data_IF_116518827309
#
_entry.id   IF_116518827309
#
_cell.length_a   1.000
_cell.length_b   1.000
_cell.length_c   1.000
_cell.angle_alpha   90.00
_cell.angle_beta   90.00
_cell.angle_gamma   90.00
#
_symmetry.space_group_name_H-M   'P 1'
#
loop_
_entity.id
_entity.type
_entity.pdbx_description
1 polymer ?
#
# COMPACT_ATOMS: atom_id res chain seq x y z
N UNK A 1 0.88 2.02 22.98
CA UNK A 1 0.84 2.42 21.80
C UNK A 1 1.45 1.86 20.72
N UNK A 2 0.70 1.12 19.56
CA UNK A 2 0.87 0.65 18.62
C UNK A 2 1.25 1.76 17.74
N UNK A 3 2.48 1.70 16.40
CA UNK A 3 2.63 2.07 15.75
C UNK A 3 2.66 1.72 14.20
N UNK A 4 2.17 2.12 13.26
CA UNK A 4 1.88 1.19 12.53
C UNK A 4 2.58 2.34 11.08
N UNK A 5 3.50 1.17 10.15
CA UNK A 5 3.75 1.77 8.85
C UNK A 5 2.94 1.26 7.64
N UNK A 6 2.70 2.40 6.92
CA UNK A 6 2.05 2.06 5.70
C UNK A 6 2.58 2.89 4.57
N UNK A 7 1.93 2.71 3.42
CA UNK A 7 2.80 3.54 2.39
C UNK A 7 1.37 3.75 1.25
N UNK A 8 2.09 4.79 0.10
CA UNK A 8 1.29 5.15 -0.92
C UNK A 8 2.27 5.81 -1.99
N UNK A 9 1.66 5.26 -3.06
CA UNK A 9 2.64 5.82 -4.01
C UNK A 9 1.33 6.92 -5.19
N UNK A 10 1.72 7.64 -6.43
CA UNK A 10 1.54 8.26 -7.35
C UNK A 10 2.08 8.23 -8.52
N UNK A 11 1.74 8.20 -9.89
CA UNK A 11 2.70 8.16 -10.86
C UNK A 11 2.14 9.48 -12.22
N UNK A 12 2.77 10.28 -12.43
CA UNK A 12 2.60 11.19 -13.12
C UNK A 12 3.45 11.08 -14.70
N UNK A 13 2.98 10.81 -16.00
CA UNK A 13 3.88 10.24 -17.28
C UNK A 13 3.58 11.57 -18.16
N UNK A 14 4.57 11.84 -18.88
CA UNK A 14 4.63 12.89 -19.33
C UNK A 14 5.50 12.29 -20.95
N UNK A 15 5.29 12.86 -22.29
CA UNK A 15 5.85 12.49 -23.58
C UNK A 15 7.72 12.55 -23.12
N UNK A 16 8.44 11.95 -24.04
CA UNK A 16 9.70 12.67 -24.05
C UNK A 16 9.58 14.35 -24.33
N UNK A 17 8.97 14.93 -24.63
CA UNK A 17 8.90 16.35 -24.98
C UNK A 17 8.34 17.08 -23.82
N UNK A 18 7.99 16.42 -22.88
CA UNK A 18 7.39 17.17 -21.19
C UNK A 18 5.83 16.93 -21.05
N UNK A 19 5.41 17.08 -22.43
CA UNK A 19 3.74 17.10 -22.39
C UNK A 19 2.97 15.68 -21.35
N UNK A 20 2.31 16.50 -20.77
CA UNK A 20 1.60 15.27 -19.85
C UNK A 20 0.81 14.45 -20.40
N UNK A 21 0.82 12.79 -20.80
CA UNK A 21 0.42 11.78 -21.07
C UNK A 21 -0.71 11.30 -20.17
N UNK A 22 -0.38 11.33 -18.50
CA UNK A 22 -1.30 10.55 -17.84
C UNK A 22 -0.93 10.64 -16.89
N UNK A 23 -2.22 10.85 -15.67
CA UNK A 23 -2.04 10.45 -14.27
C UNK A 23 -2.94 9.52 -13.43
N UNK A 24 -2.51 8.62 -12.63
CA UNK A 24 -2.49 7.97 -11.77
C UNK A 24 -2.66 8.69 -10.40
N UNK A 25 -3.92 8.70 -9.83
CA UNK A 25 -3.80 8.88 -8.32
C UNK A 25 -3.05 8.34 -7.29
N UNK A 26 -2.92 9.01 -6.08
CA UNK A 26 -2.95 7.92 -4.82
C UNK A 26 -3.54 6.45 -4.71
N UNK A 27 -2.47 5.64 -4.82
CA UNK A 27 -2.70 4.48 -4.63
C UNK A 27 -2.20 3.67 -3.17
N UNK A 28 -2.74 3.10 -2.38
CA UNK A 28 -1.88 2.13 -1.20
C UNK A 28 -0.81 1.05 -2.38
N UNK A 29 0.45 1.32 -1.81
CA UNK A 29 0.93 0.06 -1.79
C UNK A 29 1.27 -1.27 -0.71
N UNK A 30 1.67 -2.26 -0.77
CA UNK A 30 2.00 -3.37 0.48
C UNK A 30 3.80 -2.92 1.31
N UNK A 31 3.93 -2.70 2.71
CA UNK A 31 4.88 -2.50 3.01
C UNK A 31 5.19 -4.35 3.56
N UNK A 32 5.96 -4.23 3.15
CA UNK A 32 6.83 -5.86 3.73
C UNK A 32 7.58 -6.03 4.47
N UNK A 33 7.70 -7.29 5.08
CA UNK A 33 7.94 -8.44 6.18
C UNK A 33 9.44 -7.72 6.36
N UNK A 34 10.82 -7.89 5.27
CA UNK A 34 11.96 -7.14 5.19
C UNK A 34 11.87 -5.87 5.48
N UNK A 35 10.90 -4.64 5.47
CA UNK A 35 10.84 -3.10 6.45
C UNK A 35 11.63 -3.41 7.60
N UNK A 36 10.47 -4.42 8.17
CA UNK A 36 10.88 -4.40 9.62
C UNK A 36 12.38 -4.92 9.84
N UNK A 37 12.71 -5.50 9.31
CA UNK A 37 14.22 -6.35 9.19
C UNK A 37 15.30 -5.35 9.00
N UNK A 38 14.83 -4.15 7.92
CA UNK A 38 15.72 -3.48 7.34
C UNK A 38 15.82 -2.60 8.90
N UNK A 39 15.07 -2.13 9.24
CA UNK A 39 14.65 -1.17 10.55
C UNK A 39 15.29 -1.65 11.67
N UNK A 40 15.01 -3.10 12.09
CA UNK A 40 15.71 -3.26 13.34
C UNK A 40 17.65 -3.68 13.01
N UNK A 41 17.68 -3.70 11.92
CA UNK A 41 19.40 -3.64 11.48
C UNK A 41 20.04 -1.98 11.45
N UNK A 42 19.59 -1.22 11.00
CA UNK A 42 19.38 0.07 11.49
C UNK A 42 19.70 0.98 12.71
N UNK A 43 18.77 -0.47 13.67
CA UNK A 43 18.71 0.17 14.83
C UNK A 43 19.82 -0.23 15.67
N UNK A 44 20.19 -1.58 15.29
CA UNK A 44 21.19 -2.35 15.50
C UNK A 44 22.98 -1.99 15.33
N UNK A 45 22.79 -0.38 14.66
CA UNK A 45 23.87 -0.29 13.94
C UNK A 45 24.66 -1.21 12.82
N UNK A 46 23.73 -2.20 12.69
CA UNK A 46 24.59 -3.01 11.39
C UNK A 46 25.52 -2.60 10.26
N UNK A 47 26.80 -3.20 10.69
CA UNK A 47 27.61 -2.76 9.16
C UNK A 47 27.38 -3.07 8.21
N UNK A 48 27.48 -1.98 7.38
CA UNK A 48 26.94 -2.31 5.53
C UNK A 48 25.76 -2.13 5.21
N UNK A 49 24.64 -2.18 6.78
CA UNK A 49 23.15 -1.55 5.97
C UNK A 49 22.88 -0.67 6.27
N UNK A 50 22.37 -0.15 4.97
CA UNK A 50 21.78 1.33 4.74
C UNK A 50 20.91 1.83 4.44
N UNK A 51 20.10 2.75 4.28
CA UNK A 51 18.79 3.10 4.22
C UNK A 51 18.20 2.71 2.78
N UNK A 52 16.74 3.55 2.24
CA UNK A 52 16.63 2.90 1.09
C UNK A 52 17.45 3.43 0.06
N UNK A 53 17.87 2.69 -0.99
CA UNK A 53 18.62 2.88 -2.09
C UNK A 53 18.58 2.60 -3.26
N UNK A 54 17.68 2.01 -3.64
CA UNK A 54 17.06 1.58 -5.19
C UNK A 54 15.39 1.96 -5.56
N UNK A 55 15.08 2.28 -6.41
CA UNK A 55 13.63 1.50 -6.68
C UNK A 55 13.75 0.82 -8.08
N UNK A 56 13.41 -0.06 -7.98
CA UNK A 56 13.47 -1.06 -8.86
C UNK A 56 11.58 -2.16 -9.60
N UNK A 57 11.76 -1.85 -10.90
CA UNK A 57 10.35 -1.59 -11.58
C UNK A 57 10.60 -3.21 -12.22
N UNK A 58 9.31 -3.80 -12.55
CA UNK A 58 9.31 -4.87 -13.06
C UNK A 58 8.34 -4.98 -14.04
N UNK A 59 8.15 -6.00 -15.19
CA UNK A 59 7.16 -6.29 -15.73
C UNK A 59 5.79 -7.20 -15.21
N UNK A 60 6.12 -8.30 -13.92
CA UNK A 60 4.87 -9.53 -13.66
C UNK A 60 4.90 -10.34 -15.01
N UNK A 61 3.53 -10.39 -15.12
CA UNK A 61 2.87 -11.15 -16.25
C UNK A 61 1.75 -10.34 -16.68
N UNK A 62 1.87 -11.04 -18.40
CA UNK A 62 1.01 -10.51 -19.03
C UNK A 62 -0.75 -10.47 -18.14
N UNK A 63 -0.86 -10.89 -17.60
CA UNK A 63 -2.24 -11.68 -16.78
C UNK A 63 -2.86 -10.42 -16.49
N UNK A 64 -1.82 -9.45 -15.68
CA UNK A 64 -2.34 -8.48 -14.95
C UNK A 64 -2.30 -7.21 -15.65
N UNK A 65 -2.56 -6.94 -16.52
CA UNK A 65 -2.94 -5.90 -17.31
C UNK A 65 -3.86 -5.06 -16.93
N UNK A 66 -5.05 -5.63 -16.34
CA UNK A 66 -5.55 -5.22 -15.75
C UNK A 66 -6.63 -5.52 -14.40
N UNK A 67 -5.75 -7.12 -14.34
CA UNK A 67 -6.28 -7.43 -12.37
C UNK A 67 -4.79 -8.42 -12.24
N UNK A 68 -3.70 -6.96 -11.75
CA UNK A 68 -2.80 -7.62 -10.76
C UNK A 68 -3.25 -8.00 -10.18
N UNK A 69 -2.51 -8.95 -9.34
CA UNK A 69 -2.74 -10.15 -8.67
C UNK A 69 -2.54 -9.09 -6.89
N UNK A 70 -3.24 -9.60 -5.61
CA UNK A 70 -2.92 -8.88 -4.59
C UNK A 70 -1.79 -8.99 -4.37
N UNK A 71 -1.23 -7.85 -3.38
CA UNK A 71 -0.08 -8.06 -2.93
C UNK A 71 0.38 -8.69 -1.55
N UNK A 72 1.62 -9.32 -1.71
CA UNK A 72 2.49 -10.14 -0.22
C UNK A 72 3.42 -9.59 0.20
N UNK A 73 3.16 -9.70 1.67
CA UNK A 73 3.76 -9.10 2.65
C UNK A 73 5.19 -9.63 2.78
N UNK A 74 4.92 -10.95 2.08
CA UNK A 74 6.05 -11.88 2.92
C UNK A 74 7.18 -12.07 1.69
N UNK A 75 6.75 -11.02 0.59
CA UNK A 75 7.01 -11.34 -1.11
C UNK A 75 8.75 -10.47 -0.63
N UNK A 76 9.86 -10.78 -1.63
CA UNK A 76 11.27 -10.66 -1.40
C UNK A 76 12.17 -9.89 -2.55
N UNK A 77 11.16 -9.62 -3.51
CA UNK A 77 12.00 -9.68 -4.84
C UNK A 77 10.40 -9.39 -6.02
N UNK A 78 10.86 -8.84 -7.01
CA UNK A 78 10.02 -8.65 -7.88
C UNK A 78 9.95 -9.91 -8.54
N UNK A 79 8.77 -10.45 -9.49
CA UNK A 79 8.69 -11.21 -10.08
C UNK A 79 9.45 -11.54 -11.47
N UNK A 80 9.58 -9.74 -12.03
CA UNK A 80 10.05 -10.07 -13.31
C UNK A 80 11.11 -8.40 -13.18
N UNK A 81 11.80 -8.45 -12.36
CA UNK A 81 12.79 -7.11 -12.72
C UNK A 81 13.52 -6.71 -13.63
N UNK A 82 12.72 -5.70 -14.37
CA UNK A 82 13.71 -5.30 -15.27
C UNK A 82 14.86 -3.73 -15.29
N UNK A 83 14.70 -3.21 -14.32
CA UNK A 83 15.02 -2.24 -14.11
C UNK A 83 15.53 -1.63 -12.99
N UNK A 84 16.44 -1.08 -12.08
CA UNK A 84 16.23 -0.38 -10.81
C UNK A 84 17.10 0.48 -10.81
N UNK A 85 16.87 2.15 -10.28
CA UNK A 85 17.30 2.88 -10.24
C UNK A 85 18.14 3.38 -8.93
N UNK A 86 19.15 3.71 -8.95
CA UNK A 86 19.85 4.32 -7.72
C UNK A 86 19.31 5.42 -7.36
N UNK A 87 18.45 5.53 -5.80
CA UNK A 87 18.50 6.81 -5.40
C UNK A 87 19.22 7.38 -4.53
N UNK A 88 19.18 9.04 -5.08
CA UNK A 88 20.07 10.48 -4.47
C UNK A 88 19.42 10.80 -3.25
N UNK A 89 19.57 10.05 -1.72
CA UNK A 89 19.03 10.00 -0.52
C UNK A 89 19.11 11.23 -0.46
N UNK A 90 19.85 12.21 -0.75
CA UNK A 90 19.82 13.86 0.00
C UNK A 90 18.96 14.93 -1.08
N UNK A 91 18.43 14.41 -2.70
CA UNK A 91 17.89 14.97 -3.42
C UNK A 91 16.14 14.63 -3.59
N UNK A 92 16.16 12.99 -3.31
CA UNK A 92 14.84 12.14 -3.62
C UNK A 92 14.19 12.41 -2.72
N UNK A 93 14.81 12.12 -1.06
CA UNK A 93 14.48 11.50 0.26
C UNK A 93 14.10 12.83 0.64
N UNK A 94 12.94 12.61 0.95
CA UNK A 94 12.37 14.14 2.25
C UNK A 94 11.59 13.41 3.33
N UNK A 95 11.98 13.28 4.60
CA UNK A 95 10.90 13.86 5.83
C UNK A 95 10.31 14.60 6.59
N UNK A 96 9.04 14.59 6.80
CA UNK A 96 8.68 15.64 7.86
C UNK A 96 8.25 15.19 9.47
N UNK A 97 8.69 15.63 10.25
CA UNK A 97 8.88 15.15 11.85
C UNK A 97 7.00 15.64 11.86
N UNK A 98 6.86 16.77 11.05
CA UNK A 98 5.22 17.07 11.78
C UNK A 98 4.06 16.02 11.04
N UNK A 99 4.55 15.81 10.31
CA UNK A 99 3.26 14.56 9.43
C UNK A 99 4.05 13.26 9.82
N UNK A 100 4.84 13.10 9.92
CA UNK A 100 5.72 11.81 10.25
C UNK A 100 5.87 11.02 8.51
N UNK A 101 5.78 11.68 7.52
CA UNK A 101 6.04 10.73 6.19
C UNK A 101 7.27 11.08 5.65
N UNK A 102 7.97 9.89 5.19
CA UNK A 102 8.88 10.24 4.64
C UNK A 102 8.36 10.17 3.04
N UNK A 103 9.11 10.89 2.17
CA UNK A 103 8.43 11.22 0.54
C UNK A 103 9.63 10.61 0.22
N UNK A 104 9.58 10.05 -1.18
CA UNK A 104 10.33 9.60 -2.15
C UNK A 104 9.85 10.34 -3.68
N UNK A 105 10.54 10.67 -4.03
CA UNK A 105 10.75 11.35 -5.78
C UNK A 105 11.43 10.69 -6.43
N UNK A 106 10.88 10.09 -8.03
CA UNK A 106 12.13 9.13 -8.65
C UNK A 106 10.98 9.86 -10.06
N UNK A 107 12.17 10.01 -10.76
CA UNK A 107 11.87 10.50 -12.25
C UNK A 107 12.46 9.03 -12.97
N UNK A 108 11.77 8.43 -13.62
CA UNK A 108 12.51 7.32 -14.72
C UNK A 108 12.40 8.17 -16.25
N UNK A 109 13.70 8.45 -16.83
CA UNK A 109 13.57 9.18 -17.85
C UNK A 109 12.92 8.36 -19.45
N UNK A 110 12.62 9.01 -20.24
CA UNK A 110 12.48 8.63 -21.23
C UNK A 110 12.87 6.82 -21.81
N UNK A 111 14.06 7.04 -21.85
CA UNK A 111 15.06 6.27 -21.75
C UNK A 111 15.47 4.76 -20.99
N UNK A 112 14.63 5.12 -19.51
CA UNK A 112 15.22 4.37 -18.27
C UNK A 112 13.63 3.24 -18.43
N UNK A 113 13.96 2.09 -18.18
CA UNK A 113 12.61 1.01 -17.79
C UNK A 113 12.18 0.85 -18.85
N UNK A 114 12.40 1.05 -20.25
CA UNK A 114 11.72 1.12 -21.17
C UNK A 114 11.07 -0.21 -21.42
N UNK A 115 10.23 -0.84 -21.53
CA UNK A 115 8.98 -1.91 -21.29
C UNK A 115 7.25 -1.34 -20.74
N UNK A 116 7.06 -2.64 -20.79
CA UNK A 116 6.20 -2.85 -19.78
C UNK A 116 5.82 -2.75 -17.93
N UNK A 117 5.58 -2.44 -17.45
CA UNK A 117 5.55 -2.04 -15.94
C UNK A 117 4.69 -2.39 -15.57
N UNK A 118 4.46 -3.59 -14.84
CA UNK A 118 3.44 -3.78 -13.67
C UNK A 118 3.41 -4.01 -12.20
N UNK A 119 5.01 -3.67 -11.62
CA UNK A 119 5.52 -4.04 -10.43
C UNK A 119 6.38 -2.87 -10.41
N UNK A 120 6.54 -2.02 -8.64
CA UNK A 120 7.39 -2.02 -8.38
C UNK A 120 7.79 -2.16 -6.72
N UNK A 121 9.19 -1.77 -6.52
CA UNK A 121 9.33 -1.64 -5.06
C UNK A 121 10.64 -0.92 -4.67
N UNK A 122 10.94 -0.65 -3.49
CA UNK A 122 11.54 0.35 -2.74
C UNK A 122 12.81 -1.07 -2.24
N UNK A 123 13.76 -0.95 -2.56
CA UNK A 123 15.29 -1.72 -2.01
C UNK A 123 15.94 -0.68 -1.12
N UNK A 124 16.63 -1.50 -0.03
CA UNK A 124 17.44 -0.81 0.77
C UNK A 124 18.25 -2.01 1.45
N UNK A 125 19.22 -1.42 2.56
CA UNK A 125 20.10 -2.46 2.96
C UNK A 125 20.97 -2.80 2.83
N UNK A 126 21.63 -4.06 2.23
CA UNK A 126 22.52 -4.14 1.08
C UNK A 126 22.51 -3.96 0.26
N UNK A 127 21.59 -3.61 -0.56
CA UNK A 127 21.49 -3.31 -1.90
C UNK A 127 22.09 -2.80 -2.92
N UNK A 128 22.25 -4.08 -3.76
CA UNK A 128 23.35 -3.34 -5.05
C UNK A 128 22.62 -2.79 -6.40
N UNK A 129 23.79 -3.00 -7.51
CA UNK A 129 22.64 -2.82 -8.92
C UNK A 129 22.46 -3.98 -9.24
N UNK A 130 22.60 -5.05 -8.88
CA UNK A 130 21.99 -6.23 -9.46
C UNK A 130 20.65 -6.37 -8.70
N UNK A 131 20.06 -7.00 -10.11
CA UNK A 131 18.28 -7.76 -8.99
C UNK A 131 18.35 -8.29 -8.25
N UNK A 132 17.25 -8.81 -7.39
CA UNK A 132 17.05 -9.68 -6.08
C UNK A 132 18.29 -9.02 -5.07
N UNK A 133 18.58 -8.19 -5.20
CA UNK A 133 20.02 -7.65 -4.15
C UNK A 133 19.12 -7.00 -2.90
N UNK A 134 19.52 -6.38 -1.76
CA UNK A 134 18.88 -5.80 -0.91
C UNK A 134 17.15 -6.44 -0.30
N UNK A 135 17.09 -5.30 0.61
CA UNK A 135 16.05 -5.41 1.53
C UNK A 135 14.82 -4.80 1.06
N UNK A 136 13.63 -5.92 0.20
CA UNK A 136 12.40 -5.09 -0.26
C UNK A 136 11.77 -4.32 0.94
N UNK A 137 11.50 -3.72 0.61
CA UNK A 137 10.73 -2.18 1.70
C UNK A 137 9.18 -2.40 1.35
N UNK A 138 9.00 -2.37 0.49
CA UNK A 138 7.53 -1.74 -0.40
C UNK A 138 7.72 -2.84 -1.37
N UNK A 139 6.15 -2.94 -1.75
CA UNK A 139 5.85 -3.94 -2.99
C UNK A 139 4.44 -2.95 -3.68
N UNK A 140 4.26 -3.16 -4.72
CA UNK A 140 3.56 -2.60 -5.14
C UNK A 140 3.14 -3.74 -7.14
N UNK A 141 1.92 -4.49 -7.25
CA UNK A 141 1.56 -4.82 -8.68
C UNK A 141 0.66 -3.83 -8.40
N UNK A 142 0.32 -3.19 -9.87
CA UNK A 142 -0.52 -2.38 -11.13
C UNK A 142 -0.69 -2.45 -12.35
N UNK A 143 -2.01 -2.09 -12.54
CA UNK A 143 -2.37 -2.49 -14.09
C UNK A 143 -1.30 -1.49 -15.01
N UNK A 144 -1.09 -2.08 -16.33
CA UNK A 144 0.02 -1.71 -17.01
C UNK A 144 0.10 -0.33 -17.44
N UNK A 145 1.05 -0.25 -16.76
CA UNK A 145 2.37 1.24 -17.84
C UNK A 145 2.85 0.71 -18.81
N UNK A 146 2.91 1.24 -19.71
CA UNK A 146 3.34 1.18 -21.32
C UNK A 146 4.11 1.99 -21.59
N UNK A 147 5.85 1.33 -21.50
CA UNK A 147 6.97 2.28 -21.89
C UNK A 147 7.68 1.44 -23.07
N UNK A 148 7.31 1.18 -23.50
CA UNK A 148 7.60 0.63 -25.03
C UNK A 148 7.57 1.65 -26.06
N UNK A 149 6.70 2.85 -26.03
CA UNK A 149 7.01 3.98 -25.90
C UNK A 149 7.52 5.06 -25.25
N UNK A 150 8.96 5.40 -25.46
CA UNK A 150 9.34 6.32 -24.79
C UNK A 150 8.62 7.41 -23.61
N UNK A 151 8.47 7.32 -22.84
CA UNK A 151 7.45 8.07 -21.57
C UNK A 151 8.57 8.19 -20.44
N UNK A 152 8.46 9.49 -20.00
CA UNK A 152 8.79 10.01 -18.76
C UNK A 152 8.00 9.36 -17.82
N UNK A 153 8.27 8.75 -16.57
CA UNK A 153 7.63 8.63 -15.31
C UNK A 153 8.50 9.19 -14.20
N UNK A 154 7.24 9.75 -13.29
CA UNK A 154 7.38 10.72 -11.98
C UNK A 154 6.25 9.82 -11.21
N UNK A 155 7.35 9.14 -10.13
CA UNK A 155 6.41 8.24 -8.87
C UNK A 155 7.01 8.67 -7.49
N UNK A 156 6.03 9.10 -6.94
CA UNK A 156 6.02 9.70 -5.86
C UNK A 156 5.59 9.01 -4.81
N UNK A 157 6.46 8.36 -3.60
CA UNK A 157 6.06 7.58 -2.82
C UNK A 157 6.35 7.81 -1.34
N UNK A 158 5.07 7.62 -0.59
CA UNK A 158 5.00 7.95 0.85
C UNK A 158 4.87 6.71 1.62
N UNK A 159 6.12 6.87 2.47
CA UNK A 159 5.86 6.11 3.68
C UNK A 159 5.27 6.96 5.57
N UNK A 160 4.87 6.51 5.33
CA UNK A 160 3.55 6.72 6.90
C UNK A 160 4.26 6.26 7.75
N UNK A 161 4.73 7.14 9.09
CA UNK A 161 4.47 6.07 10.55
C UNK A 161 3.84 7.00 11.65
N UNK A 162 2.65 6.82 11.64
CA UNK A 162 1.87 6.65 12.20
C UNK A 162 1.81 6.20 13.43
N UNK A 163 1.09 6.66 14.84
CA UNK A 163 0.80 5.85 15.80
C UNK A 163 -1.03 5.31 15.45
N UNK A 164 -1.02 3.93 15.20
CA UNK A 164 -2.45 3.11 15.05
C UNK A 164 -3.16 3.70 16.39
N UNK A 165 -3.98 4.87 15.83
CA UNK A 165 -4.81 5.26 16.71
C UNK A 165 -5.62 3.87 17.40
N UNK A 166 -5.59 3.17 18.88
CA UNK A 166 -6.47 2.70 19.53
C UNK A 166 -7.69 2.84 19.55
N UNK A 167 -8.19 1.96 18.28
CA UNK A 167 -9.40 2.28 17.61
C UNK A 167 -10.53 0.58 19.13
N UNK A 168 -10.48 0.73 20.13
CA UNK A 168 -10.97 0.06 20.84
C UNK A 168 -12.26 -0.89 19.70
N UNK A 169 -12.30 -1.81 20.22
CA UNK A 169 -13.40 -2.63 19.38
C UNK A 169 -14.63 -2.33 20.02
N UNK A 170 -15.39 -1.27 19.64
CA UNK A 170 -16.76 -0.97 20.21
C UNK A 170 -17.72 -1.74 19.36
N UNK A 171 -18.33 -2.69 19.85
CA UNK A 171 -19.31 -3.60 19.33
C UNK A 171 -20.53 -2.50 19.09
N UNK A 172 -21.30 -2.58 18.45
CA UNK A 172 -22.88 -2.20 18.19
C UNK A 172 -23.30 -2.50 19.91
N UNK A 173 -24.26 -2.08 19.58
CA UNK A 173 -25.62 -2.43 20.63
C UNK A 173 -26.78 -2.81 19.95
N UNK A 174 -27.25 -4.14 20.42
CA UNK A 174 -28.49 -4.62 19.85
C UNK A 174 -29.49 -4.04 20.63
N UNK A 175 -31.26 -3.74 20.03
CA UNK A 175 -31.62 -3.18 20.13
C UNK A 175 -33.28 -3.66 19.14
N UNK A 176 -33.90 -4.63 19.84
CA UNK A 176 -34.88 -4.95 18.81
C UNK A 176 -36.39 -4.35 19.51
N UNK A 177 -36.48 -3.68 20.34
CA UNK A 177 -37.54 -3.23 21.50
C UNK A 177 -37.81 -4.15 22.55
N UNK A 178 -39.03 -3.74 22.93
CA UNK A 178 -39.66 -4.66 24.21
C UNK A 178 -39.89 -5.96 24.07
N UNK A 179 -40.08 -7.27 24.72
CA UNK A 179 -40.12 -8.28 24.44
C UNK A 179 -42.01 -8.58 23.86
N UNK A 180 -42.09 -8.98 22.94
CA UNK A 180 -43.50 -9.62 22.18
C UNK A 180 -44.14 -11.01 22.95
N UNK A 181 -45.32 -10.44 23.42
CA UNK A 181 -46.59 -11.85 23.51
C UNK A 181 -47.11 -11.58 22.24
N UNK A 182 -47.05 -13.17 21.51
CA UNK A 182 -48.11 -12.96 20.39
C UNK A 182 -48.55 -14.48 20.21
N UNK A 183 -49.65 -14.27 19.66
CA UNK A 183 -50.81 -15.33 19.68
C UNK A 183 -50.53 -16.48 18.53
N UNK A 184 -50.81 -17.51 19.32
CA UNK A 184 -50.24 -19.07 18.39
C UNK A 184 -51.09 -18.55 16.91
N UNK A 185 -49.92 -18.69 15.53
CA UNK A 185 -50.77 -18.62 14.35
C UNK A 185 -50.64 -17.26 14.27
N UNK A 186 -50.07 -16.57 14.92
CA UNK A 186 -50.13 -15.12 14.19
C UNK A 186 -48.31 -14.92 13.21
N UNK A 187 -48.18 -14.42 12.23
CA UNK A 187 -47.51 -13.66 11.81
C UNK A 187 -47.09 -12.19 12.51
N UNK A 188 -45.35 -12.03 12.75
CA UNK A 188 -44.50 -11.10 13.78
C UNK A 188 -43.94 -10.74 12.95
N UNK A 189 -43.52 -9.14 13.22
CA UNK A 189 -42.00 -8.56 12.92
C UNK A 189 -41.36 -8.18 14.18
N UNK A 190 -39.80 -8.60 14.15
CA UNK A 190 -38.54 -7.89 14.89
C UNK A 190 -38.31 -6.82 14.07
N UNK A 191 -37.70 -5.43 14.42
CA UNK A 191 -37.17 -4.60 14.54
C UNK A 191 -36.32 -4.22 15.00
N UNK A 192 -34.81 -4.48 14.33
CA UNK A 192 -33.38 -3.60 14.68
C UNK A 192 -33.13 -2.74 14.68
N UNK A 193 -33.98 -1.63 14.08
CA UNK A 193 -33.93 -0.33 13.99
C UNK A 193 -33.31 0.38 15.01
N UNK A 194 -33.42 0.52 15.87
CA UNK A 194 -33.35 1.18 17.35
C UNK A 194 -31.89 0.73 17.66
N UNK A 195 -31.02 -0.31 17.15
CA UNK A 195 -29.68 -0.62 17.11
C UNK A 195 -28.72 0.37 16.88
N UNK A 196 -28.05 0.68 17.82
CA UNK A 196 -27.02 1.75 17.59
C UNK A 196 -25.59 1.51 17.41
N UNK A 197 -24.90 2.29 16.69
CA UNK A 197 -23.69 2.25 16.61
C UNK A 197 -22.69 2.74 17.07
N UNK A 198 -21.90 1.93 17.51
CA UNK A 198 -21.02 3.28 18.61
C UNK A 198 -20.29 4.20 17.27
N UNK A 199 -20.29 5.43 18.34
CA UNK A 199 -19.87 6.58 17.95
C UNK A 199 -20.42 7.29 16.64
N UNK A 200 -19.06 7.80 15.67
CA UNK A 200 -20.04 8.43 14.63
C UNK A 200 -20.27 6.98 13.42
N UNK A 201 -20.44 5.94 13.59
CA UNK A 201 -20.21 5.10 12.66
C UNK A 201 -21.88 4.55 12.43
N UNK A 202 -21.81 3.91 11.28
CA UNK A 202 -23.51 3.37 11.00
C UNK A 202 -23.28 1.83 11.08
N UNK A 203 -24.50 1.46 11.37
CA UNK A 203 -25.02 0.01 11.16
C UNK A 203 -24.81 -0.24 10.11
N UNK A 204 -24.27 -1.11 9.31
CA UNK A 204 -23.95 -1.84 8.36
C UNK A 204 -25.24 -3.10 7.81
N UNK A 205 -25.14 -3.98 8.52
CA UNK A 205 -25.90 -5.31 8.85
C UNK A 205 -26.24 -6.09 10.10
N UNK A 206 -27.59 -6.32 9.81
CA UNK A 206 -28.31 -6.72 11.20
C UNK A 206 -28.40 -8.93 10.80
N UNK A 207 -28.19 -9.40 11.63
CA UNK A 207 -27.99 -10.85 11.90
C UNK A 207 -28.96 -11.55 12.69
N UNK A 208 -30.08 -12.28 12.44
CA UNK A 208 -31.05 -13.01 13.10
C UNK A 208 -30.70 -14.47 13.47
N UNK A 209 -31.27 -14.88 14.61
CA UNK A 209 -30.54 -16.43 14.73
C UNK A 209 -31.83 -16.89 15.86
N UNK A 210 -32.33 -17.91 15.58
CA UNK A 210 -32.92 -18.32 16.52
C UNK A 210 -32.35 -19.53 17.29
N UNK A 211 -32.18 -19.52 18.91
CA UNK A 211 -31.64 -20.09 19.36
C UNK A 211 -32.41 -21.00 21.05
N UNK A 212 -33.84 -20.81 20.38
CA UNK A 212 -34.26 -21.85 21.47
C UNK A 212 -35.99 -22.02 20.78
#
# INVERSE_FOLDING_TARGET
MKVSLGGKFRDILYTPEGKLSEIRDWQSNTIVNRCLDLVANLLENQAGIEGILHLAVGEGTEEWDENPPEEDSSTTHLVKEIFRKKIDPTRQISYSEETKVLTINIELDAEEAVGTLREFGLFGGDATNDPNSGFLINYKTHPKIDKTSPRILKRTIQLTFAPTAFRPEVRPTADAGEDKIVEYGKKFTLDGSESRAAAERKIVKYKWLMLS
#
